data_IF_331022987042
#
_entry.id   IF_331022987042
#
_cell.length_a   1.000
_cell.length_b   1.000
_cell.length_c   1.000
_cell.angle_alpha   90.00
_cell.angle_beta   90.00
_cell.angle_gamma   90.00
#
_symmetry.space_group_name_H-M   'P 1'
#
loop_
_entity.id
_entity.type
_entity.pdbx_description
1 polymer ?
#
# COMPACT_ATOMS: atom_id res chain seq x y z
N UNK A 1 8.84 -7.81 64.51
CA UNK A 1 7.51 -7.34 64.23
C UNK A 1 7.06 -6.99 63.10
N UNK A 2 6.20 -7.96 62.29
CA UNK A 2 5.83 -8.47 60.63
C UNK A 2 4.55 -7.59 60.26
N UNK A 3 4.10 -6.65 59.94
CA UNK A 3 2.65 -5.83 59.57
C UNK A 3 2.56 -6.39 58.50
N UNK A 4 1.52 -7.26 58.63
CA UNK A 4 0.62 -8.35 57.30
C UNK A 4 -0.50 -7.43 57.41
N UNK A 5 -0.63 -6.71 56.11
CA UNK A 5 -1.27 -5.46 55.50
C UNK A 5 -2.78 -6.57 54.83
N UNK A 6 -3.62 -6.68 55.39
CA UNK A 6 -5.06 -7.66 54.98
C UNK A 6 -5.41 -6.62 53.65
N UNK A 7 -5.67 -7.32 52.51
CA UNK A 7 -6.16 -6.34 51.73
C UNK A 7 -7.43 -6.83 51.25
N UNK A 8 -8.55 -6.43 51.48
CA UNK A 8 -9.51 -6.91 51.71
C UNK A 8 -10.23 -6.56 50.29
N UNK A 9 -10.82 -7.74 49.71
CA UNK A 9 -11.68 -7.78 47.99
C UNK A 9 -12.81 -7.23 48.24
N UNK A 10 -13.43 -6.10 47.51
CA UNK A 10 -14.71 -6.04 47.45
C UNK A 10 -15.42 -6.36 46.76
N UNK A 11 -16.67 -7.02 46.29
CA UNK A 11 -16.95 -7.41 45.40
C UNK A 11 -17.63 -7.06 44.18
N UNK A 12 -17.06 -6.72 42.99
CA UNK A 12 -17.69 -5.72 42.03
C UNK A 12 -19.00 -6.78 41.47
N UNK A 13 -19.94 -5.43 41.40
CA UNK A 13 -21.26 -5.74 41.62
C UNK A 13 -21.33 -5.14 40.07
N UNK A 14 -21.33 -6.20 38.82
CA UNK A 14 -21.76 -5.65 37.35
C UNK A 14 -22.93 -5.49 37.12
N UNK A 15 -23.80 -4.66 37.58
CA UNK A 15 -24.99 -4.45 36.60
C UNK A 15 -25.56 -3.01 36.41
N UNK A 16 -24.79 -2.71 34.92
CA UNK A 16 -24.72 -1.54 34.64
C UNK A 16 -24.99 -1.80 33.11
N UNK A 17 -26.32 -2.53 32.26
CA UNK A 17 -26.37 -2.65 31.35
C UNK A 17 -26.72 -1.24 30.77
N UNK A 18 -25.58 -0.83 29.89
CA UNK A 18 -25.91 0.93 28.97
C UNK A 18 -26.73 0.22 28.00
N UNK A 19 -27.66 0.86 28.09
CA UNK A 19 -28.59 0.55 26.71
C UNK A 19 -27.85 1.29 25.40
N UNK A 20 -27.82 0.22 24.52
CA UNK A 20 -27.86 0.80 23.21
C UNK A 20 -28.88 1.45 22.71
N UNK A 21 -28.01 2.40 21.90
CA UNK A 21 -28.99 3.55 21.03
C UNK A 21 -29.62 2.45 19.91
N UNK A 22 -30.71 1.98 20.02
CA UNK A 22 -32.04 1.30 19.13
C UNK A 22 -31.26 0.93 17.93
N UNK A 23 -30.49 1.34 17.19
CA UNK A 23 -30.08 1.34 15.99
C UNK A 23 -29.00 -0.05 15.39
N UNK A 24 -28.61 -0.73 16.28
CA UNK A 24 -27.77 -2.33 15.81
C UNK A 24 -28.31 -2.74 14.98
N UNK A 25 -28.53 -2.89 13.82
CA UNK A 25 -28.66 -4.01 12.58
C UNK A 25 -28.45 -5.39 12.87
N UNK A 26 -29.03 -6.20 12.94
CA UNK A 26 -28.69 -7.36 12.61
C UNK A 26 -27.26 -7.73 11.63
N UNK A 27 -27.28 -6.83 10.82
CA UNK A 27 -25.77 -6.74 10.04
C UNK A 27 -24.40 -6.29 10.90
N UNK A 28 -24.79 -5.94 11.47
CA UNK A 28 -23.81 -5.15 12.46
C UNK A 28 -23.22 -6.02 13.48
N UNK A 29 -24.01 -6.72 14.47
CA UNK A 29 -23.87 -7.70 14.87
C UNK A 29 -23.39 -8.96 14.09
N UNK A 30 -23.90 -9.64 13.02
CA UNK A 30 -23.11 -10.20 12.04
C UNK A 30 -22.24 -10.20 11.93
N UNK A 31 -21.48 -8.86 11.05
CA UNK A 31 -20.39 -8.48 10.79
C UNK A 31 -19.06 -8.50 12.27
N UNK A 32 -19.65 -8.45 13.02
CA UNK A 32 -18.57 -8.46 14.18
C UNK A 32 -18.66 -10.10 14.44
N UNK A 33 -19.50 -11.02 14.48
CA UNK A 33 -19.33 -12.74 14.82
C UNK A 33 -18.35 -12.77 13.25
N UNK A 34 -18.92 -12.64 12.26
CA UNK A 34 -17.96 -13.07 11.09
C UNK A 34 -16.15 -12.38 11.24
N UNK A 35 -16.39 -11.05 11.83
CA UNK A 35 -14.90 -10.67 12.01
C UNK A 35 -14.50 -11.36 13.51
N UNK A 36 -14.64 -11.75 14.27
CA UNK A 36 -14.03 -12.67 15.18
C UNK A 36 -13.63 -13.95 14.94
N UNK A 37 -14.24 -14.50 13.85
CA UNK A 37 -13.91 -15.88 13.46
C UNK A 37 -13.10 -16.32 12.52
N UNK A 38 -13.27 -15.12 11.95
CA UNK A 38 -11.80 -14.72 10.43
C UNK A 38 -10.48 -14.98 11.55
N UNK A 39 -10.98 -14.09 12.46
CA UNK A 39 -9.55 -13.32 13.33
C UNK A 39 -8.96 -14.74 14.38
N UNK A 40 -9.77 -15.14 14.38
CA UNK A 40 -9.12 -16.12 15.91
C UNK A 40 -8.45 -17.40 14.92
N UNK A 41 -9.37 -17.74 13.55
CA UNK A 41 -8.83 -18.73 12.37
C UNK A 41 -7.18 -18.06 12.11
N UNK A 42 -7.52 -17.26 11.18
CA UNK A 42 -6.05 -16.55 10.77
C UNK A 42 -5.03 -16.13 11.16
N UNK A 43 -5.55 -15.04 12.37
CA UNK A 43 -4.57 -13.91 12.87
C UNK A 43 -5.22 -12.91 12.06
N UNK A 44 -4.98 -11.63 12.91
CA UNK A 44 -5.55 -10.48 12.79
C UNK A 44 -5.00 -9.75 11.80
N UNK A 45 -3.50 -9.62 11.46
CA UNK A 45 -2.79 -9.33 10.27
C UNK A 45 -3.08 -10.26 8.40
N UNK A 46 -3.31 -11.38 8.77
CA UNK A 46 -4.00 -12.11 7.40
C UNK A 46 -4.93 -12.10 7.58
N UNK A 47 -6.36 -11.39 8.54
CA UNK A 47 -7.43 -10.98 7.93
C UNK A 47 -7.46 -9.62 7.34
N UNK A 48 -6.84 -8.91 7.94
CA UNK A 48 -6.62 -7.67 7.78
C UNK A 48 -6.45 -7.50 5.69
N UNK A 49 -5.49 -8.04 5.52
CA UNK A 49 -4.50 -8.57 4.53
C UNK A 49 -6.01 -9.07 3.30
N UNK A 50 -6.24 -9.95 3.80
CA UNK A 50 -7.29 -10.43 3.01
C UNK A 50 -8.12 -9.67 3.01
N UNK A 51 -9.24 -8.92 4.02
CA UNK A 51 -10.30 -7.63 3.95
C UNK A 51 -9.78 -6.86 2.49
N UNK A 52 -8.64 -6.18 3.11
CA UNK A 52 -7.82 -5.08 2.29
C UNK A 52 -7.84 -5.72 0.81
N UNK A 53 -7.47 -7.11 0.12
CA UNK A 53 -7.53 -7.23 -0.54
C UNK A 53 -9.09 -7.52 -1.73
N UNK A 54 -9.87 -7.91 -0.51
CA UNK A 54 -11.51 -7.96 -1.12
C UNK A 54 -11.95 -6.70 -1.43
N UNK A 55 -11.66 -5.55 -0.49
CA UNK A 55 -12.43 -4.49 -0.82
C UNK A 55 -11.67 -3.76 -1.78
N UNK A 56 -10.23 -3.83 -1.97
CA UNK A 56 -9.63 -3.42 -2.85
C UNK A 56 -10.48 -3.64 -4.47
N UNK A 57 -10.35 -5.33 -4.83
CA UNK A 57 -11.14 -5.45 -5.65
C UNK A 57 -12.81 -5.61 -5.89
N UNK A 58 -13.39 -5.26 -4.91
CA UNK A 58 -15.17 -4.56 -4.75
C UNK A 58 -15.33 -3.67 -5.01
N UNK A 59 -13.64 -2.30 -4.83
CA UNK A 59 -14.21 -1.08 -5.10
C UNK A 59 -13.58 -0.82 -6.65
N UNK A 60 -12.59 -1.71 -7.34
CA UNK A 60 -12.28 -1.52 -8.87
C UNK A 60 -13.61 -1.99 -9.43
N UNK A 61 -14.48 -3.07 -8.89
CA UNK A 61 -15.33 -3.83 -9.45
C UNK A 61 -16.90 -2.84 -9.74
N UNK A 62 -16.91 -1.88 -8.99
CA UNK A 62 -17.91 -1.22 -8.92
C UNK A 62 -17.65 0.33 -10.08
N UNK A 63 -16.61 0.86 -9.68
CA UNK A 63 -15.50 1.66 -10.60
C UNK A 63 -15.97 1.20 -11.77
N UNK A 64 -15.58 -0.21 -12.02
CA UNK A 64 -15.73 -1.01 -13.78
C UNK A 64 -17.20 -1.18 -13.87
N UNK A 65 -18.07 -1.35 -13.27
CA UNK A 65 -19.73 -1.42 -13.44
C UNK A 65 -20.08 0.22 -13.80
N UNK A 66 -19.52 1.37 -12.84
CA UNK A 66 -19.55 3.16 -13.87
C UNK A 66 -18.90 3.09 -15.00
N UNK A 67 -18.03 2.27 -15.29
CA UNK A 67 -17.25 2.87 -16.50
C UNK A 67 -18.11 1.78 -17.80
N UNK A 68 -18.97 0.36 -17.30
CA UNK A 68 -19.36 -0.14 -18.82
C UNK A 68 -20.66 0.67 -18.93
N UNK A 69 -21.37 1.46 -17.74
CA UNK A 69 -22.72 2.35 -17.58
C UNK A 69 -22.45 3.35 -18.72
N UNK A 70 -21.30 3.86 -18.35
CA UNK A 70 -20.88 4.75 -19.36
C UNK A 70 -21.07 4.70 -20.61
N UNK A 71 -20.15 3.61 -20.90
CA UNK A 71 -19.88 3.09 -22.18
C UNK A 71 -20.99 2.77 -23.02
N UNK A 72 -21.67 1.57 -22.36
CA UNK A 72 -23.10 0.98 -22.80
C UNK A 72 -24.03 1.96 -22.83
N UNK A 73 -24.07 2.19 -21.91
CA UNK A 73 -25.60 2.77 -21.69
C UNK A 73 -25.79 4.55 -21.98
N UNK A 74 -24.77 5.34 -21.70
CA UNK A 74 -24.37 6.16 -21.92
C UNK A 74 -24.05 7.00 -23.10
N UNK A 75 -23.42 5.78 -23.96
CA UNK A 75 -22.89 6.09 -25.34
C UNK A 75 -21.57 6.44 -25.20
N UNK A 76 -20.66 7.21 -23.99
CA UNK A 76 -19.50 7.99 -23.75
C UNK A 76 -18.37 6.86 -24.46
N UNK A 77 -18.20 6.70 -25.89
CA UNK A 77 -17.28 6.60 -26.75
C UNK A 77 -15.60 7.06 -26.16
N UNK A 78 -14.74 6.64 -26.93
CA UNK A 78 -13.21 7.17 -25.97
C UNK A 78 -13.06 8.33 -26.73
N UNK A 79 -13.78 9.30 -27.97
CA UNK A 79 -13.41 10.16 -28.40
C UNK A 79 -13.95 11.34 -27.57
N UNK A 80 -15.05 10.66 -26.21
CA UNK A 80 -15.53 12.04 -26.05
C UNK A 80 -14.92 11.66 -24.28
N UNK A 81 -15.62 12.83 -23.23
CA UNK A 81 -14.86 13.35 -22.26
C UNK A 81 -15.85 12.20 -21.37
N UNK A 82 -14.61 11.10 -20.55
CA UNK A 82 -15.34 10.01 -19.85
C UNK A 82 -14.50 10.19 -18.42
N UNK A 83 -15.73 9.89 -17.73
CA UNK A 83 -14.95 10.18 -16.52
C UNK A 83 -14.62 9.39 -15.56
N UNK A 84 -15.09 7.99 -16.21
CA UNK A 84 -14.31 6.50 -15.88
C UNK A 84 -13.55 6.51 -17.03
N UNK A 85 -12.52 6.71 -17.29
CA UNK A 85 -11.41 6.19 -18.29
C UNK A 85 -10.80 4.47 -18.41
N UNK A 86 -10.18 4.21 -17.30
CA UNK A 86 -9.95 2.55 -16.71
C UNK A 86 -10.20 2.87 -15.53
N UNK A 87 -11.16 1.92 -14.77
CA UNK A 87 -11.49 1.55 -13.71
C UNK A 87 -10.71 1.55 -11.82
N UNK A 88 -9.74 1.02 -12.33
CA UNK A 88 -8.58 0.54 -11.46
C UNK A 88 -7.68 2.14 -11.08
N UNK A 89 -7.65 2.66 -12.28
CA UNK A 89 -7.07 4.20 -12.30
C UNK A 89 -8.06 5.22 -11.45
N UNK A 90 -9.14 5.12 -12.17
CA UNK A 90 -10.19 6.30 -11.40
C UNK A 90 -10.35 5.96 -9.77
N UNK A 91 -10.47 4.59 -9.48
CA UNK A 91 -10.76 4.13 -8.20
C UNK A 91 -9.22 4.78 -7.44
N UNK A 92 -8.50 3.95 -8.05
CA UNK A 92 -7.20 4.37 -7.20
C UNK A 92 -7.30 6.10 -7.17
N UNK A 93 -7.51 6.74 -8.33
CA UNK A 93 -7.28 8.49 -8.35
C UNK A 93 -8.36 9.08 -6.92
N UNK A 94 -9.39 8.42 -7.19
CA UNK A 94 -10.42 9.18 -6.05
C UNK A 94 -10.58 8.73 -4.56
N UNK A 95 -9.53 7.46 -4.69
CA UNK A 95 -9.65 7.42 -2.69
C UNK A 95 -7.91 7.50 -2.33
N UNK A 96 -7.21 7.25 -3.21
CA UNK A 96 -5.82 7.65 -2.74
C UNK A 96 -5.36 9.04 -2.55
N UNK A 97 -5.83 9.82 -3.31
CA UNK A 97 -5.99 11.59 -3.06
C UNK A 97 -6.22 11.70 -1.80
N UNK A 98 -7.35 11.75 -0.85
CA UNK A 98 -7.97 11.63 0.10
C UNK A 98 -7.09 11.45 0.98
N UNK A 99 -6.45 9.95 0.92
CA UNK A 99 -5.53 9.18 2.14
C UNK A 99 -4.30 10.03 2.00
N UNK A 100 -3.65 10.43 0.96
CA UNK A 100 -2.48 11.29 0.72
C UNK A 100 -2.53 12.53 1.82
N UNK A 101 -3.96 13.52 1.10
CA UNK A 101 -3.54 14.54 2.27
C UNK A 101 -4.27 14.05 3.70
N UNK A 102 -5.29 13.63 3.84
CA UNK A 102 -5.56 12.95 5.33
C UNK A 102 -4.08 12.66 6.08
N UNK A 103 -3.30 11.55 5.43
CA UNK A 103 -1.70 11.70 5.93
C UNK A 103 -0.70 12.61 6.17
N UNK A 104 -0.84 13.21 5.30
CA UNK A 104 -0.02 14.75 5.71
C UNK A 104 -1.14 15.48 6.83
N UNK A 105 -1.88 15.66 6.81
CA UNK A 105 -2.81 16.37 7.84
C UNK A 105 -2.50 16.07 9.35
N UNK A 106 -2.72 14.24 9.05
CA UNK A 106 -2.25 13.60 10.16
C UNK A 106 -1.06 13.72 10.86
N UNK A 107 0.68 14.03 9.61
CA UNK A 107 1.88 13.85 9.92
C UNK A 107 1.60 15.45 10.32
N UNK A 108 0.92 16.00 10.00
CA UNK A 108 1.75 17.87 10.59
C UNK A 108 1.11 18.47 12.05
N UNK A 109 -0.53 17.14 11.98
CA UNK A 109 -0.97 17.59 13.50
C UNK A 109 -0.78 16.96 14.69
N UNK A 110 0.38 16.07 14.31
CA UNK A 110 0.90 14.84 15.26
C UNK A 110 1.60 15.27 16.69
N UNK A 111 1.44 14.86 17.89
CA UNK A 111 1.89 15.25 18.69
C UNK A 111 3.15 14.94 18.62
N UNK A 112 3.80 14.10 18.00
CA UNK A 112 5.15 13.43 17.77
C UNK A 112 5.97 14.87 16.80
N UNK A 113 5.44 15.22 16.08
CA UNK A 113 5.23 16.39 15.07
C UNK A 113 5.73 17.58 15.92
N UNK A 114 5.67 18.02 16.92
CA UNK A 114 5.61 19.12 17.72
C UNK A 114 7.03 19.62 18.00
N UNK A 115 8.26 19.15 18.01
CA UNK A 115 9.74 19.88 18.09
C UNK A 115 10.04 20.42 16.64
N UNK A 116 10.91 21.94 17.05
CA UNK A 116 11.34 22.08 15.62
C UNK A 116 12.32 21.41 14.72
N UNK A 117 12.80 20.14 15.51
CA UNK A 117 13.67 19.03 14.71
C UNK A 117 12.96 18.31 13.79
N UNK A 118 11.83 17.66 14.19
CA UNK A 118 10.85 16.68 13.61
C UNK A 118 9.98 17.92 12.63
N UNK A 119 9.90 19.04 12.66
CA UNK A 119 9.18 19.81 11.33
C UNK A 119 10.27 20.50 10.35
N UNK A 120 11.83 20.72 11.13
CA UNK A 120 12.61 20.51 10.10
C UNK A 120 13.00 19.29 9.28
N UNK A 121 13.14 18.21 9.79
CA UNK A 121 13.02 16.86 8.88
C UNK A 121 11.62 16.75 8.06
N UNK A 122 10.48 16.94 8.20
CA UNK A 122 8.98 16.89 7.60
C UNK A 122 9.66 17.69 6.36
N UNK A 123 10.30 19.05 6.70
CA UNK A 123 10.22 20.65 5.55
C UNK A 123 11.19 19.66 4.97
N UNK A 124 12.19 18.89 5.34
CA UNK A 124 13.32 18.49 4.12
C UNK A 124 12.80 17.10 3.51
N UNK A 125 12.59 16.40 3.92
CA UNK A 125 11.27 15.67 3.29
C UNK A 125 10.48 16.09 2.31
N UNK A 126 9.50 17.17 2.54
CA UNK A 126 8.93 17.67 1.58
C UNK A 126 9.83 17.73 0.27
N UNK A 127 11.02 18.44 0.40
CA UNK A 127 11.62 19.70 -0.39
C UNK A 127 12.65 18.67 -1.16
N UNK A 128 13.12 17.26 -0.26
CA UNK A 128 13.70 15.79 -1.15
C UNK A 128 12.37 15.34 -1.99
N UNK A 129 10.87 15.18 -1.71
CA UNK A 129 10.06 14.91 -2.67
C UNK A 129 10.04 15.73 -3.93
N UNK A 130 9.94 16.74 -3.71
CA UNK A 130 9.77 18.02 -4.65
C UNK A 130 10.64 17.43 -5.41
N UNK A 131 11.97 17.57 -5.29
CA UNK A 131 13.46 17.30 -6.08
C UNK A 131 13.10 16.08 -6.38
N UNK A 132 12.74 14.88 -5.82
CA UNK A 132 12.38 13.74 -6.97
C UNK A 132 11.79 14.27 -7.94
N UNK A 133 10.60 14.55 -7.72
CA UNK A 133 9.51 15.27 -9.00
C UNK A 133 9.78 16.01 -9.98
N UNK A 134 10.40 16.89 -9.50
CA UNK A 134 11.72 18.08 -10.67
C UNK A 134 12.23 16.57 -11.37
N UNK A 135 13.27 16.10 -10.48
CA UNK A 135 13.95 14.98 -11.72
C UNK A 135 13.60 13.87 -12.35
N UNK A 136 11.83 13.67 -12.31
CA UNK A 136 11.13 12.52 -12.71
C UNK A 136 10.58 13.68 -14.29
N UNK A 137 10.24 14.66 -13.68
CA UNK A 137 9.81 15.70 -15.15
C UNK A 137 10.94 15.63 -15.84
N UNK A 138 12.00 16.00 -15.41
CA UNK A 138 13.35 16.39 -16.37
C UNK A 138 13.44 14.98 -17.23
N UNK A 139 13.67 14.31 -16.32
CA UNK A 139 14.01 12.62 -17.21
C UNK A 139 12.37 11.96 -18.13
N UNK A 140 11.83 13.16 -18.22
CA UNK A 140 10.39 12.46 -19.27
C UNK A 140 9.96 11.57 -18.54
N UNK A 141 9.72 11.17 -17.18
CA UNK A 141 8.73 10.26 -16.21
C UNK A 141 7.43 10.13 -17.17
N UNK A 142 6.35 10.75 -17.25
CA UNK A 142 5.23 10.31 -17.92
C UNK A 142 5.20 9.63 -19.27
N UNK A 143 5.76 9.77 -19.92
CA UNK A 143 6.07 9.09 -20.84
C UNK A 143 7.65 7.27 -20.63
N UNK A 144 7.74 7.95 -19.52
CA UNK A 144 8.79 6.85 -20.15
C UNK A 144 8.72 5.84 -19.37
N UNK A 145 8.44 4.73 -19.25
CA UNK A 145 8.32 3.41 -18.74
C UNK A 145 8.74 3.10 -17.83
N UNK A 146 10.46 3.27 -17.71
CA UNK A 146 11.59 2.73 -17.18
C UNK A 146 11.35 3.74 -15.78
N UNK A 147 11.15 5.03 -16.11
CA UNK A 147 10.91 5.99 -14.48
C UNK A 147 9.70 5.77 -14.11
N UNK A 148 8.72 5.28 -14.49
CA UNK A 148 7.22 5.06 -14.04
C UNK A 148 7.62 3.69 -12.94
N UNK A 149 8.34 2.77 -13.51
CA UNK A 149 8.23 1.40 -13.03
C UNK A 149 9.24 1.41 -11.73
N UNK A 150 10.52 2.88 -11.89
CA UNK A 150 11.28 2.96 -10.84
C UNK A 150 10.55 3.32 -9.57
N UNK A 151 9.16 4.39 -10.08
CA UNK A 151 7.89 5.01 -8.77
C UNK A 151 7.40 3.58 -8.14
N UNK A 152 6.71 3.03 -9.65
CA UNK A 152 6.24 1.74 -8.41
C UNK A 152 7.01 0.74 -7.80
N UNK A 153 8.17 0.71 -8.03
CA UNK A 153 9.14 -0.02 -6.97
C UNK A 153 9.77 0.69 -5.62
N UNK A 154 9.65 1.86 -6.10
CA UNK A 154 9.68 2.81 -4.56
C UNK A 154 8.54 2.96 -4.02
N UNK A 155 7.50 2.98 -4.60
CA UNK A 155 5.82 2.62 -4.03
C UNK A 155 6.15 1.35 -3.26
N UNK A 156 6.68 -0.09 -4.23
CA UNK A 156 6.68 -1.11 -3.19
C UNK A 156 7.27 -1.56 -2.04
N UNK A 157 8.67 -0.61 -2.39
CA UNK A 157 9.28 -0.94 -1.01
C UNK A 157 8.60 -0.24 0.18
N UNK A 158 7.80 0.39 -0.10
CA UNK A 158 7.03 1.89 1.47
C UNK A 158 5.84 0.76 1.34
N UNK A 159 5.56 0.06 0.51
CA UNK A 159 4.22 -0.95 1.12
C UNK A 159 4.66 -2.03 1.77
N UNK A 160 5.51 -2.73 1.19
CA UNK A 160 6.39 -3.91 2.23
C UNK A 160 6.83 -3.39 3.31
N UNK A 161 7.60 -2.26 3.50
CA UNK A 161 7.81 -1.63 4.78
C UNK A 161 6.72 -1.52 5.89
N UNK A 162 5.35 -0.84 5.07
CA UNK A 162 4.26 -0.28 6.15
C UNK A 162 3.39 -2.09 6.42
N UNK A 163 3.72 -2.73 5.67
CA UNK A 163 3.18 -4.35 6.19
C UNK A 163 3.73 -5.05 6.93
N UNK A 164 5.18 -4.61 7.16
CA UNK A 164 6.06 -4.99 8.19
C UNK A 164 5.56 -4.26 9.43
N UNK A 165 5.72 -3.14 9.50
CA UNK A 165 5.59 -3.20 10.65
C UNK A 165 3.50 -3.02 11.00
N UNK A 166 2.75 -2.98 10.46
CA UNK A 166 1.46 -3.59 10.69
C UNK A 166 1.29 -4.81 11.55
N UNK A 167 2.42 -5.81 11.02
CA UNK A 167 2.88 -6.94 11.71
C UNK A 167 3.19 -6.64 13.05
N UNK A 168 3.95 -5.88 13.16
CA UNK A 168 4.63 -5.86 14.90
C UNK A 168 3.37 -5.06 15.49
N UNK A 169 3.03 -3.77 14.79
CA UNK A 169 1.44 -2.95 15.74
C UNK A 169 0.62 -3.70 16.25
N UNK A 170 0.23 -4.43 15.65
CA UNK A 170 -0.97 -5.99 15.82
C UNK A 170 -0.45 -6.55 16.86
N UNK A 171 0.64 -6.89 17.23
CA UNK A 171 1.02 -7.43 18.13
C UNK A 171 1.10 -8.86 18.01
N UNK A 172 0.89 -9.79 17.02
CA UNK A 172 0.99 -11.08 16.63
C UNK A 172 2.55 -11.05 16.07
N UNK A 173 3.55 -10.13 15.81
CA UNK A 173 4.77 -10.11 15.96
C UNK A 173 5.44 -11.48 16.75
N UNK A 174 5.80 -12.43 16.34
CA UNK A 174 6.67 -13.36 17.08
C UNK A 174 8.15 -12.78 17.84
N UNK A 175 8.26 -13.03 18.64
CA UNK A 175 9.64 -12.46 19.57
C UNK A 175 10.75 -11.92 18.86
N UNK A 176 10.83 -10.74 19.51
CA UNK A 176 12.07 -9.96 18.48
C UNK A 176 12.89 -9.99 19.10
N UNK A 177 13.83 -10.43 19.45
CA UNK A 177 14.90 -10.06 20.59
C UNK A 177 15.88 -9.31 20.22
N UNK A 178 15.89 -8.52 18.67
CA UNK A 178 16.52 -7.25 18.25
C UNK A 178 16.08 -6.55 17.21
N UNK A 179 15.80 -5.42 17.64
CA UNK A 179 15.04 -4.54 16.51
C UNK A 179 15.56 -3.96 15.77
N UNK A 180 17.04 -3.80 15.61
CA UNK A 180 17.54 -3.53 14.75
C UNK A 180 18.17 -4.39 13.71
N UNK A 181 18.22 -5.74 14.28
CA UNK A 181 18.66 -7.53 13.80
C UNK A 181 17.03 -7.13 12.27
N UNK A 182 15.82 -7.17 13.40
CA UNK A 182 14.80 -6.91 12.27
C UNK A 182 14.43 -6.13 11.26
N UNK A 183 15.28 -5.37 11.61
CA UNK A 183 14.54 -3.72 10.27
C UNK A 183 15.84 -4.31 9.60
N UNK A 184 16.89 -4.76 9.87
CA UNK A 184 17.75 -5.52 8.65
C UNK A 184 17.39 -6.98 8.20
N UNK A 185 16.73 -7.33 8.52
CA UNK A 185 15.72 -8.47 7.86
C UNK A 185 14.75 -8.43 7.33
N UNK A 186 13.94 -7.42 7.46
CA UNK A 186 12.74 -6.46 6.48
C UNK A 186 13.23 -6.39 5.38
N UNK A 187 14.90 -5.26 5.14
CA UNK A 187 15.30 -4.46 4.15
C UNK A 187 15.64 -5.57 3.24
N UNK A 188 16.41 -6.67 3.90
CA UNK A 188 16.92 -7.64 2.86
C UNK A 188 15.75 -8.65 2.65
N UNK A 189 14.86 -8.98 3.22
CA UNK A 189 13.06 -9.70 2.15
C UNK A 189 12.98 -8.50 1.37
N UNK A 190 12.60 -6.98 1.31
CA UNK A 190 12.24 -6.30 0.74
C UNK A 190 13.05 -6.21 -0.57
N UNK A 191 14.67 -6.16 -0.37
CA UNK A 191 15.18 -6.32 -1.47
C UNK A 191 15.42 -7.47 -2.85
N UNK A 192 15.23 -8.56 -1.75
CA UNK A 192 15.15 -9.97 -2.67
C UNK A 192 13.32 -10.06 -3.77
N UNK A 193 12.43 -9.59 -2.59
CA UNK A 193 11.06 -8.71 -3.55
C UNK A 193 11.12 -8.32 -4.81
N UNK A 194 12.23 -7.16 -4.36
CA UNK A 194 12.26 -6.10 -5.30
C UNK A 194 12.82 -6.79 -6.70
N UNK A 195 14.22 -7.44 -6.53
CA UNK A 195 14.94 -8.33 -7.70
C UNK A 195 14.22 -9.28 -8.19
N UNK A 196 13.45 -9.90 -7.03
CA UNK A 196 12.61 -11.16 -7.74
C UNK A 196 11.80 -10.28 -8.74
N UNK A 197 11.01 -10.04 -8.35
CA UNK A 197 10.19 -8.62 -9.44
C UNK A 197 10.56 -8.59 -10.43
N UNK A 198 11.91 -8.10 -10.51
CA UNK A 198 12.81 -6.75 -11.81
C UNK A 198 13.01 -8.38 -12.26
N UNK A 199 13.41 -9.52 -11.84
CA UNK A 199 13.94 -10.81 -12.63
C UNK A 199 12.94 -11.31 -13.32
N UNK A 200 11.63 -11.51 -12.42
CA UNK A 200 10.49 -11.51 -13.44
C UNK A 200 10.00 -11.31 -14.78
N UNK A 201 10.52 -9.66 -14.73
CA UNK A 201 10.51 -9.11 -15.75
C UNK A 201 11.12 -8.97 -17.02
N UNK A 202 12.66 -9.34 -16.51
CA UNK A 202 13.69 -8.50 -17.76
C UNK A 202 14.12 -10.60 -17.86
N UNK A 203 13.68 -11.49 -17.14
CA UNK A 203 14.35 -13.12 -17.87
C UNK A 203 12.96 -13.09 -19.08
N UNK A 204 11.98 -13.44 -19.03
CA UNK A 204 11.11 -13.36 -20.13
C UNK A 204 11.44 -12.39 -21.49
N UNK A 205 11.94 -10.89 -20.99
CA UNK A 205 12.58 -10.38 -21.99
C UNK A 205 13.61 -10.89 -23.19
N UNK A 206 14.38 -11.42 -22.61
CA UNK A 206 15.38 -12.21 -23.28
C UNK A 206 15.07 -13.20 -24.20
N UNK A 207 13.84 -13.87 -24.49
CA UNK A 207 13.20 -14.35 -24.90
C UNK A 207 12.00 -13.46 -26.09
N UNK A 208 12.16 -12.11 -26.45
CA UNK A 208 11.43 -11.61 -27.15
C UNK A 208 10.33 -10.76 -26.89
N UNK A 209 9.70 -11.76 -25.67
CA UNK A 209 8.50 -11.21 -24.53
C UNK A 209 8.49 -9.58 -24.28
N UNK A 210 7.37 -8.94 -24.56
CA UNK A 210 7.56 -7.49 -24.57
C UNK A 210 8.97 -6.93 -25.11
N UNK A 211 9.37 -7.07 -25.85
CA UNK A 211 10.14 -6.46 -26.55
C UNK A 211 9.79 -5.68 -27.51
N UNK A 212 8.76 -5.44 -28.02
CA UNK A 212 7.96 -4.54 -29.29
C UNK A 212 7.82 -3.41 -28.02
N UNK A 213 6.84 -3.56 -27.07
CA UNK A 213 6.47 -2.44 -25.96
C UNK A 213 7.73 -2.32 -24.87
N UNK A 214 9.04 -2.96 -25.00
CA UNK A 214 10.17 -2.12 -23.92
C UNK A 214 10.89 -1.60 -25.40
N UNK A 215 11.17 -1.50 -26.27
CA UNK A 215 11.33 -0.69 -27.60
C UNK A 215 11.19 0.03 -28.19
N UNK A 216 9.40 0.63 -28.10
CA UNK A 216 8.87 1.69 -28.43
C UNK A 216 9.63 2.93 -28.37
N UNK A 217 9.97 3.56 -28.89
CA UNK A 217 10.98 4.73 -29.07
C UNK A 217 10.89 6.00 -27.80
N UNK A 218 9.66 5.90 -26.99
CA UNK A 218 9.51 6.50 -25.95
C UNK A 218 9.73 5.54 -24.76
N UNK A 219 10.72 4.63 -24.40
CA UNK A 219 10.85 4.60 -23.26
C UNK A 219 12.01 4.73 -22.94
N UNK A 220 13.31 5.20 -21.50
CA UNK A 220 13.96 5.46 -21.53
C UNK A 220 15.06 4.83 -21.63
N UNK A 221 14.82 3.35 -22.11
CA UNK A 221 15.78 2.06 -22.47
C UNK A 221 15.99 2.74 -23.63
N UNK A 222 15.50 3.43 -24.47
CA UNK A 222 16.09 3.92 -26.01
C UNK A 222 17.44 4.73 -26.05
N UNK A 223 16.72 6.03 -24.45
CA UNK A 223 17.82 6.64 -24.28
C UNK A 223 18.95 6.25 -23.84
N UNK A 224 18.85 5.01 -22.74
CA UNK A 224 19.80 4.02 -22.43
C UNK A 224 20.55 3.16 -23.48
N UNK A 225 20.36 3.47 -24.83
CA UNK A 225 20.66 2.04 -25.90
C UNK A 225 20.04 0.51 -25.52
N UNK A 226 19.56 0.76 -25.31
CA UNK A 226 19.24 -1.39 -24.42
C UNK A 226 18.39 -1.62 -25.36
N UNK A 227 17.45 -0.69 -25.89
CA UNK A 227 16.24 -1.13 -26.92
C UNK A 227 17.13 -2.32 -27.79
N UNK A 228 18.08 -1.52 -28.47
CA UNK A 228 18.89 -2.32 -29.50
C UNK A 228 19.76 -3.64 -29.27
N UNK A 229 20.39 -3.79 -27.59
CA UNK A 229 20.62 -4.88 -27.26
C UNK A 229 20.09 -6.41 -27.93
N UNK A 230 20.90 -7.58 -28.31
CA UNK A 230 20.92 -9.06 -28.73
C UNK A 230 19.95 -8.94 -27.53
N UNK A 231 19.78 -8.81 -26.06
CA UNK A 231 19.21 -9.64 -24.88
C UNK A 231 17.44 -9.34 -25.56
N UNK A 232 16.94 -7.58 -25.75
CA UNK A 232 15.72 -7.58 -26.03
C UNK A 232 15.64 -7.99 -27.41
N UNK A 233 16.73 -7.85 -28.68
CA UNK A 233 16.11 -8.64 -29.79
C UNK A 233 15.64 -10.20 -30.17
N UNK A 234 15.93 -10.36 -28.98
CA UNK A 234 15.52 -12.08 -28.62
C UNK A 234 16.54 -13.03 -29.74
N UNK A 235 17.53 -12.20 -30.05
CA UNK A 235 18.75 -12.83 -31.18
C UNK A 235 19.58 -13.78 -30.30
N UNK A 236 19.69 -13.43 -29.42
CA UNK A 236 21.09 -14.36 -28.23
C UNK A 236 20.17 -16.33 -28.62
N UNK A 237 21.86 -16.91 -28.22
CA UNK A 237 21.87 -18.31 -28.48
C UNK A 237 20.22 -18.58 -27.84
N UNK A 238 20.13 -20.22 -27.81
CA UNK A 238 19.11 -20.46 -26.74
C UNK A 238 19.89 -21.12 -25.25
N UNK A 239 21.15 -21.22 -25.73
CA UNK A 239 22.13 -21.72 -24.35
C UNK A 239 21.73 -20.46 -23.31
N UNK A 240 22.18 -19.49 -24.25
CA UNK A 240 22.62 -18.09 -23.31
C UNK A 240 20.92 -17.83 -22.85
N UNK A 241 19.81 -17.68 -23.76
CA UNK A 241 18.07 -17.15 -23.09
C UNK A 241 17.96 -18.12 -21.76
N UNK A 242 18.64 -19.50 -22.12
CA UNK A 242 17.84 -20.40 -20.58
C UNK A 242 19.16 -19.72 -19.29
N UNK A 243 20.46 -19.56 -19.63
CA UNK A 243 21.18 -19.44 -18.63
C UNK A 243 20.75 -17.85 -18.37
N UNK A 244 20.23 -16.52 -18.78
CA UNK A 244 19.60 -15.79 -18.22
C UNK A 244 18.36 -15.91 -17.33
N UNK A 245 17.56 -16.67 -17.63
CA UNK A 245 16.21 -17.12 -16.92
C UNK A 245 16.50 -17.76 -15.67
N UNK A 246 17.66 -18.89 -15.74
CA UNK A 246 17.56 -19.99 -15.26
C UNK A 246 18.59 -19.40 -13.58
N UNK A 247 19.54 -18.69 -14.63
CA UNK A 247 20.52 -17.90 -13.29
C UNK A 247 19.94 -16.82 -12.68
N UNK A 248 19.20 -15.91 -12.72
CA UNK A 248 18.72 -14.73 -11.77
C UNK A 248 18.05 -15.38 -11.05
N UNK A 249 17.33 -16.10 -11.26
CA UNK A 249 16.27 -17.12 -10.47
C UNK A 249 16.62 -17.64 -9.60
N UNK A 250 17.78 -18.46 -9.78
CA UNK A 250 18.70 -19.32 -8.66
C UNK A 250 19.34 -18.08 -7.86
N UNK A 251 19.83 -17.08 -8.43
CA UNK A 251 20.15 -16.22 -7.45
C UNK A 251 19.47 -15.73 -6.21
N UNK A 252 18.44 -15.37 -7.06
CA UNK A 252 17.56 -15.14 -5.68
C UNK A 252 17.13 -15.92 -5.14
N UNK A 253 16.65 -17.13 -5.31
CA UNK A 253 16.59 -18.34 -4.19
C UNK A 253 17.70 -18.73 -3.19
N UNK A 254 19.03 -18.56 -3.99
CA UNK A 254 20.24 -18.71 -3.17
C UNK A 254 19.93 -17.80 -1.90
N UNK A 255 19.61 -16.36 -2.60
CA UNK A 255 19.75 -15.22 -1.78
C UNK A 255 18.38 -15.76 -0.14
N UNK A 256 17.06 -15.31 -1.03
CA UNK A 256 16.37 -15.80 0.62
C UNK A 256 16.90 -17.13 1.41
N UNK A 257 17.24 -18.08 0.58
CA UNK A 257 17.91 -19.08 1.74
C UNK A 257 19.48 -19.01 2.28
N UNK A 258 20.08 -17.91 2.11
CA UNK A 258 21.14 -17.21 2.96
C UNK A 258 20.64 -16.18 4.42
N UNK A 259 19.68 -15.85 3.70
CA UNK A 259 19.26 -14.06 4.19
C UNK A 259 18.26 -14.87 4.90
N UNK A 260 17.06 -16.29 5.60
CA UNK A 260 16.33 -16.96 6.20
C UNK A 260 17.71 -17.63 6.87
N UNK A 261 18.73 -18.73 6.26
CA UNK A 261 18.83 -19.12 7.58
C UNK A 261 19.70 -18.07 8.62
N UNK A 262 20.46 -17.20 8.00
CA UNK A 262 21.34 -16.07 9.09
C UNK A 262 19.93 -14.99 9.77
N UNK A 263 18.91 -15.04 9.59
CA UNK A 263 18.62 -14.43 10.56
C UNK A 263 17.29 -15.46 11.15
N UNK A 264 17.07 -16.75 11.03
CA UNK A 264 16.93 -18.21 11.96
C UNK A 264 18.04 -18.04 13.26
N UNK A 265 19.56 -18.05 12.71
CA UNK A 265 20.24 -18.09 13.63
C UNK A 265 20.29 -16.84 14.81
N UNK A 266 20.09 -16.03 14.03
CA UNK A 266 19.99 -14.00 14.64
C UNK A 266 19.15 -14.12 16.06
N UNK A 267 18.22 -15.14 15.64
CA UNK A 267 17.09 -14.20 16.52
C UNK A 267 16.82 -16.02 17.58
N UNK A 268 17.88 -16.86 17.30
CA UNK A 268 17.52 -17.95 17.97
C UNK A 268 16.91 -19.46 17.98
N UNK A 269 16.55 -19.46 16.49
CA UNK A 269 15.96 -20.42 15.65
C UNK A 269 16.43 -21.56 15.54
N UNK A 270 16.44 -23.47 15.70
CA UNK A 270 16.98 -24.04 15.79
C UNK A 270 17.31 -24.25 13.94
N UNK A 271 16.30 -23.58 12.91
CA UNK A 271 16.25 -24.26 11.67
C UNK A 271 15.50 -22.94 11.30
N UNK A 272 15.59 -22.71 9.87
CA UNK A 272 14.87 -22.27 8.70
C UNK A 272 13.58 -22.30 9.04
N UNK A 273 12.97 -23.30 9.27
CA UNK A 273 11.08 -23.92 9.08
C UNK A 273 10.98 -24.00 10.50
N UNK A 274 11.51 -23.74 11.58
CA UNK A 274 10.94 -22.90 12.62
C UNK A 274 10.53 -21.61 12.94
N UNK A 275 11.65 -20.81 11.83
CA UNK A 275 11.84 -19.55 11.55
C UNK A 275 10.75 -18.95 10.86
N UNK A 276 10.29 -19.81 9.92
CA UNK A 276 9.21 -19.28 8.68
C UNK A 276 7.82 -19.89 9.17
N UNK A 277 7.88 -20.52 10.38
CA UNK A 277 6.71 -20.80 10.80
C UNK A 277 6.48 -19.74 12.14
N UNK A 278 7.34 -19.05 12.55
CA UNK A 278 6.98 -18.30 13.43
C UNK A 278 6.58 -17.02 12.85
N UNK A 279 7.37 -16.74 11.85
CA UNK A 279 6.84 -15.28 11.14
C UNK A 279 5.87 -16.20 9.65
N UNK A 280 5.08 -16.80 10.00
CA UNK A 280 4.52 -17.25 8.70
C UNK A 280 3.40 -15.92 7.93
N UNK A 281 3.49 -15.70 9.64
CA UNK A 281 1.98 -14.03 8.98
C UNK A 281 2.54 -12.90 8.42
N UNK A 282 4.31 -12.59 8.61
CA UNK A 282 4.87 -11.43 8.09
C UNK A 282 5.04 -12.18 6.29
N UNK A 283 5.44 -13.64 6.26
CA UNK A 283 5.67 -13.93 4.97
C UNK A 283 4.81 -13.84 4.03
N UNK A 284 2.82 -13.86 4.59
CA UNK A 284 1.96 -14.05 3.79
C UNK A 284 2.30 -12.79 3.48
N UNK A 285 2.08 -11.86 4.10
CA UNK A 285 1.59 -10.19 3.94
C UNK A 285 2.95 -9.22 3.14
N UNK A 286 4.02 -10.15 2.99
CA UNK A 286 5.24 -9.58 2.09
C UNK A 286 5.23 -10.12 0.47
N UNK A 287 4.75 -11.39 0.38
CA UNK A 287 4.55 -12.06 -0.83
C UNK A 287 3.28 -11.88 -1.31
N UNK A 288 1.80 -11.54 -0.09
CA UNK A 288 0.80 -11.29 -1.01
C UNK A 288 0.93 -9.76 -1.64
N UNK A 289 1.22 -9.29 -0.90
CA UNK A 289 1.82 -7.95 -1.82
C UNK A 289 2.56 -7.71 -3.34
N UNK A 290 3.44 -8.50 -3.02
CA UNK A 290 3.79 -9.11 -4.56
C UNK A 290 2.98 -9.46 -4.98
N UNK A 291 2.64 -10.87 -5.11
CA UNK A 291 1.37 -11.33 -5.64
C UNK A 291 0.24 -10.57 -6.45
N UNK A 292 -0.66 -9.41 -5.25
CA UNK A 292 -1.30 -8.49 -5.71
C UNK A 292 -1.09 -7.50 -7.06
N UNK A 293 0.63 -7.05 -7.00
CA UNK A 293 1.13 -6.36 -8.03
C UNK A 293 0.86 -7.27 -8.91
N UNK A 294 1.50 -8.63 -8.92
CA UNK A 294 1.47 -9.53 -10.26
C UNK A 294 0.60 -9.91 -10.50
N UNK A 295 -0.46 -9.54 -9.78
CA UNK A 295 -2.46 -10.14 -11.09
C UNK A 295 -2.49 -8.61 -11.27
N UNK A 296 -2.47 -7.23 -10.79
CA UNK A 296 -2.67 -6.25 -11.18
C UNK A 296 -1.74 -5.97 -12.86
N UNK A 297 -0.56 -5.98 -12.63
CA UNK A 297 -0.40 -6.88 -14.22
C UNK A 297 -0.53 -7.60 -15.32
N UNK A 298 -1.05 -8.16 -14.48
CA UNK A 298 -0.90 -9.57 -15.36
C UNK A 298 -2.88 -9.25 -16.07
N UNK A 299 -3.41 -8.55 -14.85
CA UNK A 299 -5.09 -8.23 -15.74
C UNK A 299 -5.38 -7.10 -16.25
N UNK A 300 -4.25 -6.02 -15.69
CA UNK A 300 -4.27 -4.34 -16.38
C UNK A 300 -2.84 -3.87 -16.84
N UNK A 301 -2.12 -4.86 -16.92
CA UNK A 301 -0.68 -4.25 -17.18
C UNK A 301 -0.54 -2.98 -16.63
N UNK A 302 -1.22 -2.91 -15.23
CA UNK A 302 -1.36 -1.24 -14.49
C UNK A 302 -0.86 -1.43 -13.28
N UNK A 303 -0.36 -1.04 -12.26
CA UNK A 303 -0.10 -1.35 -10.67
C UNK A 303 -0.81 -0.15 -10.05
N UNK A 304 -1.97 0.10 -10.84
CA UNK A 304 -3.07 0.84 -9.58
C UNK A 304 -3.85 0.10 -9.10
N UNK A 305 -4.17 -1.06 -8.79
CA UNK A 305 -4.77 -1.66 -7.89
C UNK A 305 -3.69 -2.10 -6.85
N UNK A 306 -2.62 -1.94 -6.47
CA UNK A 306 -1.32 -2.27 -5.45
C UNK A 306 -1.22 -1.03 -4.82
N UNK A 307 -1.81 0.22 -5.25
CA UNK A 307 -1.98 1.47 -4.97
C UNK A 307 -2.96 1.93 -3.76
N UNK A 308 -4.64 1.26 -4.84
CA UNK A 308 -5.27 1.17 -4.41
C UNK A 308 -5.30 0.33 -3.00
N UNK A 309 -4.95 -0.94 -2.79
CA UNK A 309 -4.70 -1.90 -1.69
C UNK A 309 -4.02 -1.09 -1.13
N UNK A 310 -2.93 -0.85 -0.80
CA UNK A 310 -2.35 0.12 -0.09
C UNK A 310 -3.09 1.35 0.80
N UNK A 311 -4.07 1.63 0.27
CA UNK A 311 -4.80 2.86 0.82
C UNK A 311 -5.45 1.74 1.84
N UNK A 312 -6.35 0.70 1.03
CA UNK A 312 -7.13 0.20 1.75
C UNK A 312 -6.77 -0.62 3.06
N UNK A 313 -5.62 -1.04 3.04
CA UNK A 313 -4.75 -1.60 3.99
C UNK A 313 -4.52 -0.87 5.48
N UNK A 314 -4.25 0.56 5.09
CA UNK A 314 -4.07 1.62 5.61
C UNK A 314 -5.62 2.08 6.56
N UNK A 315 -6.69 1.83 5.57
CA UNK A 315 -7.83 2.49 6.16
C UNK A 315 -8.34 1.13 7.35
N UNK A 316 -8.10 -0.03 7.03
CA UNK A 316 -8.60 -1.62 7.57
C UNK A 316 -7.92 -1.12 9.18
N UNK A 317 -6.14 -1.17 8.49
CA UNK A 317 -5.67 -1.44 9.89
C UNK A 317 -5.83 0.34 10.96
N UNK A 318 -5.79 1.26 10.52
CA UNK A 318 -6.33 2.31 11.29
C UNK A 318 -7.50 2.22 12.15
N UNK A 319 -8.57 1.73 11.32
CA UNK A 319 -9.63 1.36 11.72
C UNK A 319 -9.28 0.54 12.84
N UNK A 320 -9.33 -0.71 12.78
CA UNK A 320 -8.76 -1.64 13.72
C UNK A 320 -8.09 -1.12 15.05
N UNK A 321 -6.99 0.05 14.64
CA UNK A 321 -6.41 0.31 15.93
C UNK A 321 -6.79 1.42 16.64
N UNK A 322 -7.77 2.50 15.97
CA UNK A 322 -8.63 3.19 16.83
C UNK A 322 -10.09 2.21 17.64
N UNK A 323 -10.32 1.38 17.19
CA UNK A 323 -11.41 0.61 17.68
C UNK A 323 -10.82 -0.15 18.98
N UNK A 324 -9.18 -1.19 18.85
CA UNK A 324 -8.78 -1.44 19.78
C UNK A 324 -8.25 -0.92 20.88
N UNK A 325 -8.16 0.71 20.54
CA UNK A 325 -7.18 2.08 21.46
C UNK A 325 -8.69 3.10 21.33
N UNK A 326 -9.84 2.92 21.69
CA UNK A 326 -10.60 3.72 21.96
C UNK A 326 -10.42 4.90 22.59
N UNK A 327 -10.73 6.00 22.65
CA UNK A 327 -10.05 7.13 23.45
C UNK A 327 -11.47 6.85 25.12
N UNK A 328 -10.61 7.07 26.13
CA UNK A 328 -11.31 6.67 27.04
C UNK A 328 -12.17 7.84 27.55
N UNK A 329 -12.06 9.01 27.08
CA UNK A 329 -13.02 10.09 27.13
C UNK A 329 -13.29 11.09 25.79
N UNK A 330 -14.89 11.22 26.01
CA UNK A 330 -15.49 11.97 24.90
C UNK A 330 -14.28 12.78 24.26
N UNK A 331 -13.81 12.89 22.79
CA UNK A 331 -13.06 13.91 21.95
C UNK A 331 -13.61 15.24 22.03
N UNK A 332 -13.21 16.28 22.27
CA UNK A 332 -13.10 17.52 22.13
C UNK A 332 -13.07 18.05 21.18
N UNK A 333 -14.01 18.62 20.31
CA UNK A 333 -13.52 19.17 19.26
C UNK A 333 -13.71 18.03 17.68
N UNK A 334 -14.15 18.78 16.53
CA UNK A 334 -14.04 17.89 15.26
C UNK A 334 -13.06 17.19 15.15
N UNK A 335 -11.89 17.82 15.12
CA UNK A 335 -10.36 17.43 14.28
C UNK A 335 -9.93 16.30 14.91
N UNK A 336 -10.07 16.33 16.47
CA UNK A 336 -10.18 15.25 17.69
C UNK A 336 -10.48 14.16 17.24
N UNK A 337 -12.17 14.24 17.22
CA UNK A 337 -13.00 13.28 17.20
C UNK A 337 -12.91 12.37 15.45
N UNK A 338 -12.53 13.15 14.39
CA UNK A 338 -11.81 12.72 13.55
C UNK A 338 -10.99 12.20 13.37
N UNK A 339 -9.69 12.02 14.24
CA UNK A 339 -8.13 11.81 14.19
C UNK A 339 -8.21 10.44 15.89
N UNK A 340 -8.83 10.34 16.61
CA UNK A 340 -9.21 9.13 17.61
C UNK A 340 -9.91 8.63 17.57
N UNK A 341 -11.52 8.59 16.72
CA UNK A 341 -12.45 7.83 17.06
C UNK A 341 -12.51 6.89 15.17
N UNK A 342 -13.18 5.95 14.97
CA UNK A 342 -13.39 4.75 14.35
C UNK A 342 -14.24 6.03 13.53
N UNK A 343 -15.87 6.33 13.80
CA UNK A 343 -16.28 6.68 13.21
C UNK A 343 -15.71 8.20 12.88
N UNK A 344 -14.88 9.26 13.43
CA UNK A 344 -15.00 10.23 12.80
C UNK A 344 -13.26 10.01 11.84
N UNK A 345 -13.10 9.11 11.68
CA UNK A 345 -11.90 8.93 10.99
C UNK A 345 -12.56 8.22 9.48
N UNK A 346 -13.20 7.65 9.50
CA UNK A 346 -14.49 6.93 8.49
C UNK A 346 -15.06 8.17 8.03
N UNK A 347 -15.78 8.96 8.61
CA UNK A 347 -16.49 10.36 8.03
C UNK A 347 -15.77 10.72 7.58
N UNK A 348 -14.65 11.61 7.62
CA UNK A 348 -13.28 11.86 7.26
C UNK A 348 -12.80 11.64 5.69
N UNK A 349 -12.15 10.19 6.00
CA UNK A 349 -12.25 9.24 4.60
C UNK A 349 -13.00 9.39 3.55
N UNK A 350 -14.47 8.50 3.95
CA UNK A 350 -15.16 8.16 2.76
C UNK A 350 -15.77 9.84 2.80
N UNK A 351 -15.96 10.96 3.17
CA UNK A 351 -16.58 12.20 3.13
C UNK A 351 -15.63 13.00 1.62
N UNK A 352 -14.38 12.63 2.26
CA UNK A 352 -13.19 12.92 1.53
C UNK A 352 -13.22 12.91 -0.06
N UNK A 353 -13.36 11.29 0.03
CA UNK A 353 -13.55 10.70 -1.54
C UNK A 353 -14.87 10.97 -2.19
N UNK A 354 -16.02 11.06 -1.35
CA UNK A 354 -17.20 11.30 -2.22
C UNK A 354 -16.83 12.70 -2.79
N UNK A 355 -15.99 13.87 -2.24
CA UNK A 355 -16.28 15.19 -2.23
C UNK A 355 -15.55 15.16 -3.23
N UNK A 356 -14.17 14.12 -3.50
CA UNK A 356 -13.32 14.53 -4.71
C UNK A 356 -14.16 13.73 -6.26
N UNK A 357 -14.70 12.54 -5.84
CA UNK A 357 -15.68 12.02 -7.01
C UNK A 357 -16.46 13.09 -7.70
N UNK A 358 -16.96 13.95 -6.65
CA UNK A 358 -18.31 15.54 -6.88
C UNK A 358 -17.24 15.60 -7.93
N UNK A 359 -15.71 16.74 -7.58
CA UNK A 359 -15.28 17.31 -8.49
C UNK A 359 -14.52 16.89 -9.52
N UNK A 360 -14.32 15.69 -9.35
CA UNK A 360 -13.98 14.94 -10.63
C UNK A 360 -15.31 14.86 -11.39
N UNK A 361 -16.53 14.98 -11.06
CA UNK A 361 -17.61 14.61 -12.25
C UNK A 361 -17.75 16.27 -12.68
N UNK A 362 -17.91 16.85 -12.21
CA UNK A 362 -17.89 18.41 -11.81
C UNK A 362 -16.91 18.93 -13.40
N UNK A 363 -15.60 18.60 -12.97
CA UNK A 363 -14.08 19.08 -13.46
C UNK A 363 -14.40 18.26 -15.36
N UNK A 364 -14.83 17.36 -14.92
CA UNK A 364 -14.70 16.26 -15.89
C UNK A 364 -16.38 16.29 -17.09
N UNK A 365 -17.30 16.67 -16.71
CA UNK A 365 -18.39 17.34 -17.32
C UNK A 365 -19.41 18.36 -17.91
N UNK A 366 -18.80 18.92 -16.45
CA UNK A 366 -19.43 20.70 -16.38
C UNK A 366 -18.00 21.07 -17.13
N UNK A 367 -16.67 21.06 -17.06
CA UNK A 367 -15.69 21.78 -17.21
C UNK A 367 -14.79 21.36 -18.39
N UNK A 368 -15.07 20.33 -19.24
CA UNK A 368 -14.78 19.44 -20.46
C UNK A 368 -13.02 19.19 -20.10
N UNK A 369 -12.76 18.97 -18.27
CA UNK A 369 -11.37 18.69 -18.57
C UNK A 369 -10.30 20.19 -18.20
N UNK A 370 -11.15 21.22 -18.18
CA UNK A 370 -9.91 22.18 -18.05
C UNK A 370 -8.95 22.33 -17.40
N UNK A 371 -7.93 22.26 -17.58
CA UNK A 371 -6.43 22.29 -16.81
C UNK A 371 -6.09 22.57 -15.74
N UNK A 372 -7.35 24.36 -14.60
CA UNK A 372 -7.22 24.49 -13.75
C UNK A 372 -7.08 23.08 -12.68
N UNK A 373 -7.53 21.95 -12.47
CA UNK A 373 -7.30 20.50 -11.60
C UNK A 373 -6.62 19.32 -12.29
N UNK A 374 -6.11 19.88 -13.28
CA UNK A 374 -5.34 18.68 -14.14
C UNK A 374 -4.19 18.42 -13.17
N UNK A 375 -3.53 19.38 -12.25
CA UNK A 375 -2.28 19.35 -11.05
C UNK A 375 -2.55 18.59 -10.34
N UNK A 376 -4.55 17.80 -9.88
CA UNK A 376 -4.87 17.35 -9.15
C UNK A 376 -5.30 16.01 -9.53
N UNK A 377 -6.07 16.09 -10.56
CA UNK A 377 -7.07 14.95 -10.89
C UNK A 377 -6.73 14.31 -12.28
N UNK A 378 -5.88 14.98 -12.71
CA UNK A 378 -4.98 14.23 -14.05
C UNK A 378 -4.11 12.76 -13.84
N UNK A 379 -4.36 11.85 -14.50
CA UNK A 379 -3.56 10.42 -14.31
C UNK A 379 -2.45 10.93 -14.14
N UNK A 380 -1.76 11.91 -15.00
CA UNK A 380 -0.49 11.66 -14.82
C UNK A 380 0.35 12.59 -13.81
N UNK A 381 -0.55 13.03 -12.80
CA UNK A 381 -0.49 13.96 -11.53
C UNK A 381 -0.15 13.18 -10.51
N UNK A 382 -0.41 11.66 -10.55
CA UNK A 382 -0.55 10.75 -9.61
C UNK A 382 0.99 9.96 -9.29
N UNK A 383 1.12 10.21 -10.01
CA UNK A 383 3.06 9.48 -9.63
C UNK A 383 3.41 10.48 -9.60
N UNK A 384 3.56 11.87 -9.15
CA UNK A 384 3.87 13.43 -8.46
C UNK A 384 3.01 12.59 -7.03
N UNK A 385 2.00 12.41 -6.83
CA UNK A 385 1.53 12.54 -5.31
C UNK A 385 2.21 11.76 -4.54
N UNK A 386 2.44 10.40 -5.35
CA UNK A 386 2.92 9.07 -5.13
C UNK A 386 3.97 9.40 -4.67
N UNK A 387 5.25 10.14 -5.79
CA UNK A 387 6.96 10.58 -4.89
C UNK A 387 6.79 11.52 -3.50
N UNK A 388 5.87 12.22 -3.52
CA UNK A 388 5.60 13.30 -2.57
C UNK A 388 5.36 12.46 -1.54
N UNK A 389 4.03 11.57 -0.94
CA UNK A 389 3.52 10.59 -0.27
C UNK A 389 4.52 9.69 0.54
N UNK A 390 5.12 9.08 -0.42
CA UNK A 390 5.97 7.98 -0.14
C UNK A 390 7.10 8.50 0.65
N UNK A 391 7.64 9.75 -0.04
CA UNK A 391 8.55 10.49 0.67
C UNK A 391 8.98 10.90 1.89
N UNK A 392 7.60 11.65 2.14
CA UNK A 392 7.25 12.29 3.39
C UNK A 392 7.09 10.88 4.32
N UNK A 393 6.21 9.89 3.95
CA UNK A 393 6.19 8.85 4.88
C UNK A 393 7.27 8.66 5.77
N UNK A 394 8.98 8.72 5.31
CA UNK A 394 9.76 8.69 6.17
C UNK A 394 10.35 9.58 7.45
N UNK A 395 9.69 9.87 7.87
CA UNK A 395 9.72 11.47 8.83
C UNK A 395 9.98 9.98 9.95
N UNK A 396 10.78 10.05 11.08
CA UNK A 396 11.14 9.62 12.22
C UNK A 396 9.98 9.07 12.90
N UNK A 397 9.68 7.84 13.13
CA UNK A 397 8.61 7.68 14.17
C UNK A 397 9.11 7.47 15.71
#
# INVERSE_FOLDING_TARGET
MLSTRHRTRHPVCWSEVLMSNGTDSAAVLAATLSDRSLNARLGVTRANFLRAAFWTALIVFVFWCGYQIERNVLHRGPANIRYIREASEAAMRYITIPHIVIGFLFLVSSKNNRSTRQRLWTVGLLAAGAGLCVLYRLGGGPTDVVLSAGVYFYFLVHELRDEAMFYTVLGEAAPIPDKAAFRRFVRAMIALIIVSLAVVVIAPASFGIYAEKLRAKATGLASLQLAETAWLQGSLPLPVKIACCVLPIAAVAAGYAVVLRKYARVFGYADVKSFAEAHAKLFFVMFGVAAVLGMALLLTQRAYSLILFHVVAWYIFASYQFTRYAPKEKPTGLWTWMRTTTAGFRTLHIGMAAALMILGLVWTLGMNQHAALAWLLAPESFLYWTLMHITVSFVPR
#
